data_IF_521474077236
#
_entry.id   IF_521474077236
#
_cell.length_a   1.000
_cell.length_b   1.000
_cell.length_c   1.000
_cell.angle_alpha   90.00
_cell.angle_beta   90.00
_cell.angle_gamma   90.00
#
_symmetry.space_group_name_H-M   'P 1'
#
loop_
_entity.id
_entity.type
_entity.pdbx_description
1 polymer ?
#
# COMPACT_ATOMS: atom_id res chain seq x y z
N UNK A 1 -0.57 -3.67 -15.79
CA UNK A 1 -0.87 -5.05 -15.09
C UNK A 1 -0.05 -5.45 -13.90
N UNK A 2 -0.43 -6.17 -12.93
CA UNK A 2 0.49 -6.92 -12.04
C UNK A 2 0.32 -8.01 -11.82
N UNK A 3 1.42 -9.29 -12.25
CA UNK A 3 1.20 -10.35 -11.93
C UNK A 3 2.21 -10.83 -10.92
N UNK A 4 1.51 -11.93 -9.79
CA UNK A 4 1.74 -12.93 -9.32
C UNK A 4 2.37 -14.05 -9.80
N UNK A 5 3.63 -14.83 -9.54
CA UNK A 5 3.89 -16.15 -10.30
C UNK A 5 4.06 -16.69 -8.79
N UNK A 6 3.80 -17.95 -8.83
CA UNK A 6 4.53 -19.03 -7.34
C UNK A 6 5.26 -18.29 -6.07
N UNK A 7 4.52 -17.21 -6.05
CA UNK A 7 5.21 -16.08 -4.77
C UNK A 7 5.64 -16.56 -3.64
N UNK A 8 6.28 -16.15 -2.95
CA UNK A 8 6.61 -17.07 -1.66
C UNK A 8 7.90 -16.29 -0.92
N UNK A 9 7.46 -15.92 0.29
CA UNK A 9 8.23 -15.78 1.06
C UNK A 9 8.90 -15.95 2.22
N UNK A 10 9.77 -16.25 2.67
CA UNK A 10 10.28 -16.82 3.85
C UNK A 10 11.16 -16.03 4.69
N UNK A 11 10.99 -15.46 5.45
CA UNK A 11 11.85 -14.79 6.75
C UNK A 11 12.68 -15.83 8.00
N UNK A 12 13.18 -15.12 8.32
CA UNK A 12 14.42 -16.07 9.39
C UNK A 12 13.77 -16.78 10.25
N UNK A 13 13.34 -18.17 10.34
CA UNK A 13 12.78 -18.92 11.56
C UNK A 13 11.45 -19.06 11.62
N UNK A 14 10.60 -17.94 10.36
CA UNK A 14 9.19 -18.68 10.10
C UNK A 14 8.76 -18.88 9.54
N UNK A 15 7.38 -19.53 9.27
CA UNK A 15 7.13 -20.41 8.13
C UNK A 15 6.45 -19.37 6.99
N UNK A 16 6.70 -19.74 5.57
CA UNK A 16 6.64 -20.05 4.80
C UNK A 16 5.69 -19.07 4.09
N UNK A 17 5.10 -17.82 4.25
CA UNK A 17 3.79 -17.15 3.42
C UNK A 17 3.82 -17.22 1.30
N UNK A 18 3.42 -18.94 1.43
CA UNK A 18 2.99 -18.46 0.20
C UNK A 18 2.08 -17.80 -0.78
N UNK A 19 1.84 -17.49 -1.58
CA UNK A 19 0.77 -17.22 -2.23
C UNK A 19 0.62 -17.64 -3.55
N UNK A 20 -0.78 -17.35 -3.51
CA UNK A 20 -1.38 -18.31 -4.80
C UNK A 20 -1.26 -16.88 -6.23
N UNK A 21 -1.03 -17.56 -7.67
CA UNK A 21 -0.73 -17.11 -8.62
C UNK A 21 -2.29 -16.00 -9.13
N UNK A 22 -2.22 -14.72 -9.30
CA UNK A 22 -2.93 -13.60 -9.24
C UNK A 22 -2.91 -12.58 -10.59
N UNK A 23 -3.76 -11.93 -10.54
CA UNK A 23 -3.10 -10.40 -11.60
C UNK A 23 -4.11 -9.53 -11.20
N UNK A 24 -3.78 -8.44 -10.63
CA UNK A 24 -4.01 -7.24 -10.73
C UNK A 24 -4.21 -6.06 -11.85
N UNK A 25 -5.47 -6.11 -12.43
CA UNK A 25 -5.94 -5.45 -13.92
C UNK A 25 -5.44 -4.18 -13.81
N UNK A 26 -5.15 -3.39 -15.05
CA UNK A 26 -4.97 -1.76 -14.57
C UNK A 26 -6.00 -1.05 -14.58
N UNK A 27 -5.91 0.11 -13.75
CA UNK A 27 -7.33 1.04 -13.58
C UNK A 27 -8.23 0.47 -12.32
N UNK A 28 -8.40 -0.48 -12.28
CA UNK A 28 -8.75 -1.42 -11.00
C UNK A 28 -8.48 -1.15 -9.52
N UNK A 29 -9.89 -1.05 -8.83
CA UNK A 29 -9.13 -1.03 -7.20
C UNK A 29 -10.01 -2.47 -6.62
N UNK A 30 -8.87 -2.87 -5.53
CA UNK A 30 -8.80 -4.36 -5.39
C UNK A 30 -8.59 -3.75 -3.41
N UNK A 31 -9.48 -4.61 -2.83
CA UNK A 31 -9.48 -4.60 -1.17
C UNK A 31 -8.73 -6.23 -0.92
N UNK A 32 -7.38 -6.01 -0.56
CA UNK A 32 -7.05 -7.68 0.01
C UNK A 32 -7.90 -7.33 1.80
N UNK A 33 -8.29 -8.54 2.33
CA UNK A 33 -8.83 -8.85 2.94
C UNK A 33 -8.33 -9.63 3.80
N UNK A 34 -8.42 -9.79 5.05
CA UNK A 34 -7.76 -11.00 6.02
C UNK A 34 -7.30 -10.76 7.28
N UNK A 35 -6.40 -11.75 8.18
CA UNK A 35 -6.31 -11.72 9.22
C UNK A 35 -5.20 -10.98 9.62
N UNK A 36 -4.43 -9.96 10.73
CA UNK A 36 -3.08 -9.95 11.29
C UNK A 36 -2.46 -10.87 10.60
N UNK A 37 -1.13 -10.51 10.45
CA UNK A 37 0.18 -11.54 9.84
C UNK A 37 0.01 -12.65 8.66
N UNK A 38 -1.09 -12.34 8.22
CA UNK A 38 -1.53 -13.36 6.96
C UNK A 38 -0.85 -12.93 5.69
N UNK A 39 0.36 -12.15 5.94
CA UNK A 39 0.76 -11.69 4.59
C UNK A 39 0.86 -10.52 3.96
N UNK A 40 -0.16 -9.88 4.18
CA UNK A 40 -1.04 -8.29 3.86
C UNK A 40 0.26 -7.17 3.13
N UNK A 41 0.77 -6.88 4.06
CA UNK A 41 1.97 -5.71 4.27
C UNK A 41 2.88 -6.41 3.36
N UNK A 42 3.30 -7.70 3.50
CA UNK A 42 4.51 -8.24 2.79
C UNK A 42 3.91 -8.52 1.25
N UNK A 43 3.21 -8.47 0.93
CA UNK A 43 2.44 -8.46 -0.33
C UNK A 43 2.61 -7.32 -1.23
N UNK A 44 2.43 -6.50 -0.22
CA UNK A 44 2.57 -4.85 -0.88
C UNK A 44 4.16 -4.68 -0.98
N UNK A 45 5.00 -4.70 -0.02
CA UNK A 45 6.26 -4.38 -0.04
C UNK A 45 6.93 -5.62 -0.91
N UNK A 46 6.80 -6.34 -1.19
CA UNK A 46 7.36 -7.35 -2.78
C UNK A 46 6.94 -6.36 -3.54
N UNK A 47 5.28 -6.23 -3.94
CA UNK A 47 4.73 -5.34 -5.42
C UNK A 47 5.95 -3.85 -5.18
N UNK A 48 5.95 -3.30 -4.59
CA UNK A 48 6.87 -2.06 -4.48
C UNK A 48 8.17 -2.67 -4.50
N UNK A 49 8.57 -3.32 -4.37
CA UNK A 49 10.54 -3.95 -4.72
C UNK A 49 11.16 -2.75 -3.40
N UNK A 50 10.39 -3.07 -2.25
CA UNK A 50 10.84 -2.73 -0.65
C UNK A 50 11.87 -4.49 -0.30
N UNK A 51 11.05 -5.61 -0.01
CA UNK A 51 11.57 -6.92 -0.03
C UNK A 51 11.52 -7.23 -1.34
N UNK A 52 12.69 -8.38 -1.78
CA UNK A 52 12.58 -9.53 -2.17
C UNK A 52 11.61 -10.91 -2.08
N UNK A 53 11.22 -11.63 -2.96
CA UNK A 53 10.18 -12.49 -2.72
C UNK A 53 11.61 -13.62 -2.13
N UNK A 54 11.84 -14.90 -2.15
CA UNK A 54 12.31 -15.81 -1.74
C UNK A 54 12.09 -17.21 -2.93
N UNK A 55 11.04 -16.83 -3.33
CA UNK A 55 10.45 -17.52 -4.61
C UNK A 55 9.61 -16.94 -5.40
N UNK A 56 9.21 -17.57 -6.75
CA UNK A 56 8.51 -16.80 -7.77
C UNK A 56 9.00 -15.03 -7.95
N UNK A 57 8.01 -14.60 -9.07
CA UNK A 57 7.68 -13.32 -9.18
C UNK A 57 6.31 -12.51 -9.55
N UNK A 58 6.67 -11.01 -8.95
CA UNK A 58 6.18 -10.39 -9.44
C UNK A 58 6.53 -9.60 -10.68
N UNK A 59 5.64 -9.77 -11.83
CA UNK A 59 5.90 -8.88 -13.13
C UNK A 59 4.94 -7.81 -13.14
N UNK A 60 5.07 -6.57 -13.66
CA UNK A 60 4.59 -5.60 -14.01
C UNK A 60 5.12 -4.74 -14.98
N UNK A 61 3.63 -5.18 -15.75
CA UNK A 61 3.89 -4.20 -17.04
C UNK A 61 5.17 -5.43 -18.09
N UNK A 62 4.63 -6.56 -18.24
CA UNK A 62 5.89 -7.61 -18.69
C UNK A 62 7.24 -7.55 -17.60
N UNK A 63 7.80 -6.46 -16.96
CA UNK A 63 8.61 -6.60 -16.19
C UNK A 63 8.91 -7.43 -15.02
N UNK A 64 9.52 -8.73 -15.13
CA UNK A 64 9.69 -8.86 -13.93
C UNK A 64 10.77 -8.13 -12.81
N UNK A 65 10.08 -7.82 -11.37
CA UNK A 65 10.75 -6.90 -10.94
C UNK A 65 11.23 -7.78 -9.66
N UNK A 66 11.45 -9.21 -9.61
CA UNK A 66 12.38 -10.20 -8.85
C UNK A 66 13.38 -10.25 -9.12
N UNK A 67 13.99 -9.89 -10.64
CA UNK A 67 14.72 -10.15 -11.52
C UNK A 67 15.82 -8.75 -11.44
N UNK A 68 15.18 -7.85 -11.01
CA UNK A 68 15.68 -6.39 -11.63
C UNK A 68 16.70 -6.31 -10.58
N UNK A 69 17.46 -5.37 -10.63
CA UNK A 69 18.67 -4.74 -9.41
C UNK A 69 17.93 -3.48 -8.81
N UNK A 70 18.08 -3.59 -7.62
CA UNK A 70 17.94 -2.62 -6.19
C UNK A 70 17.68 -1.53 -7.30
N UNK A 71 18.75 -0.92 -7.71
CA UNK A 71 18.44 0.21 -8.48
C UNK A 71 17.61 0.54 -9.46
N UNK A 72 16.70 -0.27 -10.19
CA UNK A 72 15.92 -0.27 -11.33
C UNK A 72 14.25 -0.11 -10.30
N UNK A 73 14.38 -0.76 -9.41
CA UNK A 73 13.48 -1.33 -8.27
C UNK A 73 12.79 0.27 -7.68
N UNK A 74 14.20 0.88 -6.97
CA UNK A 74 13.91 2.00 -6.38
C UNK A 74 13.15 3.21 -7.68
N UNK A 75 13.76 3.41 -8.86
CA UNK A 75 13.21 4.41 -9.95
C UNK A 75 12.19 4.47 -10.04
N UNK A 76 11.77 2.60 -10.74
CA UNK A 76 10.10 2.12 -10.66
C UNK A 76 9.12 3.01 -9.43
N UNK A 77 9.89 2.43 -8.23
CA UNK A 77 9.01 2.76 -6.86
C UNK A 77 8.75 4.38 -6.89
N UNK A 78 9.80 5.01 -7.37
CA UNK A 78 9.87 7.01 -7.48
C UNK A 78 8.64 7.22 -8.33
N UNK A 79 8.99 7.02 -9.65
CA UNK A 79 8.18 7.37 -10.65
C UNK A 79 6.70 6.52 -10.74
N UNK A 80 6.04 5.13 -10.18
CA UNK A 80 5.16 4.75 -11.02
C UNK A 80 4.69 4.24 -9.72
N UNK A 81 4.97 3.92 -8.49
CA UNK A 81 4.18 3.40 -7.27
C UNK A 81 3.91 4.52 -6.21
N UNK A 82 2.73 4.79 -5.64
CA UNK A 82 2.69 5.75 -4.55
C UNK A 82 2.22 4.97 -3.32
N UNK A 83 2.77 4.74 -2.84
CA UNK A 83 2.88 4.07 -1.45
C UNK A 83 2.34 4.71 -0.01
N UNK A 84 1.34 4.42 0.59
CA UNK A 84 0.51 4.73 1.95
C UNK A 84 0.65 3.91 2.75
N UNK A 85 1.70 4.27 3.77
CA UNK A 85 2.02 3.45 5.08
C UNK A 85 0.78 3.73 6.39
N UNK A 86 0.85 2.58 7.33
CA UNK A 86 -0.51 2.72 8.35
C UNK A 86 0.09 2.93 9.43
N UNK A 87 1.51 4.19 9.30
CA UNK A 87 1.86 4.89 10.19
C UNK A 87 2.34 6.24 9.81
N UNK A 88 1.97 6.13 8.72
CA UNK A 88 2.17 7.53 7.71
C UNK A 88 3.00 7.78 7.46
N UNK A 89 3.99 7.88 8.00
CA UNK A 89 5.69 8.04 7.81
C UNK A 89 5.74 9.25 7.58
N UNK A 90 4.98 10.32 8.14
CA UNK A 90 5.60 12.20 8.13
C UNK A 90 5.90 12.27 9.35
N UNK A 91 6.52 13.41 8.99
CA UNK A 91 8.13 14.21 9.39
C UNK A 91 6.99 15.42 10.21
N UNK A 92 7.29 14.79 11.92
CA UNK A 92 6.38 15.65 12.31
C UNK A 92 6.68 17.00 12.62
N UNK A 93 7.61 17.33 12.91
CA UNK A 93 8.36 18.88 12.99
C UNK A 93 8.22 19.43 11.59
N UNK A 94 8.16 19.22 10.53
CA UNK A 94 8.10 19.38 9.26
C UNK A 94 6.60 20.27 9.15
N UNK A 95 6.06 21.08 8.30
CA UNK A 95 4.66 21.28 7.64
C UNK A 95 4.30 20.02 6.67
N UNK A 96 2.86 20.37 6.58
CA UNK A 96 2.51 19.73 5.17
C UNK A 96 2.86 19.80 3.97
N UNK A 97 3.08 20.98 3.74
CA UNK A 97 4.05 21.52 2.22
C UNK A 97 5.47 20.60 2.46
N UNK A 98 6.30 20.89 3.00
CA UNK A 98 7.71 20.36 3.50
C UNK A 98 7.40 18.90 3.43
N UNK A 99 6.58 18.29 3.86
CA UNK A 99 6.39 16.72 3.72
C UNK A 99 6.28 16.35 2.44
N UNK A 100 5.57 17.09 1.65
CA UNK A 100 5.15 16.42 0.29
C UNK A 100 6.48 17.20 -0.60
N UNK A 101 7.12 18.40 0.01
CA UNK A 101 8.27 19.01 -0.81
C UNK A 101 9.75 18.40 -1.06
N UNK A 102 9.45 17.30 0.30
CA UNK A 102 10.68 16.00 0.03
C UNK A 102 11.24 15.43 -0.86
N UNK A 103 9.97 15.18 -1.46
CA UNK A 103 10.23 14.30 -2.59
C UNK A 103 11.10 14.66 -3.91
N UNK A 104 10.84 16.59 -4.02
CA UNK A 104 11.81 17.19 -4.76
C UNK A 104 13.23 16.80 -4.46
N UNK A 105 13.72 16.24 -3.87
CA UNK A 105 14.78 15.42 -3.84
C UNK A 105 15.12 14.15 -4.10
N UNK A 106 14.25 13.61 -4.85
CA UNK A 106 14.11 12.42 -5.98
C UNK A 106 13.93 12.70 -7.06
N UNK A 107 14.00 14.37 -7.27
CA UNK A 107 13.50 14.87 -8.42
C UNK A 107 12.44 14.70 -9.25
N UNK A 108 11.40 14.18 -7.81
CA UNK A 108 9.63 14.33 -8.55
C UNK A 108 9.04 15.94 -8.84
N UNK A 109 8.29 16.04 -9.34
CA UNK A 109 7.71 17.19 -9.63
C UNK A 109 6.73 17.22 -8.90
N UNK A 110 6.54 18.07 -7.71
CA UNK A 110 5.09 18.45 -7.04
C UNK A 110 4.38 19.64 -7.42
N UNK A 111 4.60 20.13 -8.64
CA UNK A 111 3.99 21.34 -9.34
C UNK A 111 2.56 21.29 -8.44
N UNK A 112 1.79 19.64 -8.70
CA UNK A 112 0.30 19.47 -8.50
C UNK A 112 -0.22 19.55 -7.27
N UNK A 113 0.84 20.09 -6.00
CA UNK A 113 0.76 19.66 -4.26
C UNK A 113 -0.72 20.95 -4.18
N UNK A 114 -0.90 21.74 -4.55
CA UNK A 114 -1.81 22.33 -3.96
C UNK A 114 -3.51 22.06 -4.32
N UNK A 115 -3.40 21.74 -5.75
CA UNK A 115 -4.92 20.67 -6.36
C UNK A 115 -5.10 19.74 -5.16
N UNK A 116 -3.86 18.68 -5.38
CA UNK A 116 -3.81 17.29 -4.44
C UNK A 116 -4.59 18.23 -2.86
N UNK A 117 -4.08 18.69 -2.40
CA UNK A 117 -3.95 18.89 -1.49
C UNK A 117 -5.83 19.69 -0.91
N UNK A 118 -5.89 20.31 -2.07
CA UNK A 118 -7.51 20.78 -2.17
C UNK A 118 -8.95 19.59 -2.19
N UNK A 119 -7.92 18.73 -3.30
CA UNK A 119 -9.13 17.34 -3.87
C UNK A 119 -9.17 16.35 -2.16
N UNK A 120 -8.16 16.35 -1.27
CA UNK A 120 -8.69 15.50 -0.15
C UNK A 120 -8.88 16.87 0.96
N UNK A 121 -9.29 18.35 1.17
CA UNK A 121 -10.04 18.90 2.21
C UNK A 121 -8.92 19.34 2.74
N UNK A 122 -8.07 19.21 2.80
CA UNK A 122 -6.17 19.70 3.41
C UNK A 122 -5.48 21.03 3.57
N UNK A 123 -5.80 21.51 2.35
CA UNK A 123 -4.96 22.69 1.73
C UNK A 123 -4.67 23.75 2.89
N UNK A 124 -6.14 23.95 3.47
CA UNK A 124 -6.14 24.81 4.75
C UNK A 124 -5.17 24.70 5.45
N UNK A 125 -4.41 23.13 5.99
CA UNK A 125 -3.67 23.12 6.64
C UNK A 125 -1.86 22.92 5.94
N UNK A 126 -2.18 23.54 5.16
CA UNK A 126 -0.72 23.27 3.94
C UNK A 126 0.80 23.65 4.40
N UNK A 127 0.51 24.84 5.67
CA UNK A 127 2.16 25.24 6.02
C UNK A 127 1.62 25.15 7.79
N UNK A 128 0.82 24.14 8.34
CA UNK A 128 0.56 23.41 9.75
C UNK A 128 1.82 22.19 9.63
N UNK A 129 2.21 22.30 11.03
CA UNK A 129 3.23 21.37 11.01
C UNK A 129 2.37 20.27 11.73
N UNK A 130 2.68 19.08 11.21
CA UNK A 130 2.16 17.53 11.41
C UNK A 130 1.77 17.26 12.78
N UNK A 131 2.52 17.51 13.61
CA UNK A 131 2.60 17.41 15.06
C UNK A 131 0.94 17.83 15.62
N UNK A 132 0.44 18.82 14.82
CA UNK A 132 -0.69 19.94 14.99
C UNK A 132 -1.77 19.49 14.30
N UNK A 133 -1.57 17.94 13.63
CA UNK A 133 -2.91 17.41 13.16
C UNK A 133 -3.50 16.38 13.56
N UNK A 134 -4.94 16.22 13.21
CA UNK A 134 -5.61 14.92 13.42
C UNK A 134 -5.28 13.25 12.70
N UNK A 135 -5.61 12.46 13.03
CA UNK A 135 -5.31 11.27 12.33
C UNK A 135 -5.71 11.47 11.20
N UNK A 136 -6.86 11.52 10.78
CA UNK A 136 -7.58 12.03 9.63
C UNK A 136 -7.00 12.68 8.46
N UNK A 137 -6.28 13.65 8.84
CA UNK A 137 -5.81 15.06 8.46
C UNK A 137 -4.31 14.30 7.88
N UNK A 138 -3.82 13.59 9.30
CA UNK A 138 -2.45 13.18 8.80
C UNK A 138 -2.73 12.38 7.89
N UNK A 139 -3.47 11.16 7.46
CA UNK A 139 -3.82 10.02 6.49
C UNK A 139 -3.93 10.65 5.30
N UNK A 140 -4.52 11.88 5.08
CA UNK A 140 -4.84 12.89 3.87
C UNK A 140 -3.51 13.44 3.15
N UNK A 141 -2.45 14.08 4.32
CA UNK A 141 -1.55 14.27 3.53
C UNK A 141 -0.39 13.01 3.28
N UNK A 142 -0.55 12.42 3.90
CA UNK A 142 -0.15 10.84 3.22
C UNK A 142 -0.57 10.44 1.94
N UNK A 143 -1.76 10.11 1.97
CA UNK A 143 -2.33 10.33 0.52
C UNK A 143 -1.73 11.34 -0.32
N UNK A 144 -1.90 12.78 0.03
CA UNK A 144 -1.66 13.62 -0.98
C UNK A 144 -0.08 13.71 -1.44
N UNK A 145 1.38 12.84 -0.45
CA UNK A 145 2.12 13.18 -0.49
C UNK A 145 2.85 11.36 -1.54
N UNK A 146 1.48 10.87 -1.30
CA UNK A 146 1.92 9.25 -2.60
C UNK A 146 1.16 9.87 -3.90
N UNK A 147 0.34 10.38 -3.76
CA UNK A 147 -0.27 10.76 -4.95
C UNK A 147 0.08 11.98 -6.04
N UNK A 148 0.83 12.78 -5.41
CA UNK A 148 1.43 14.09 -5.64
C UNK A 148 2.12 13.90 -7.15
N UNK A 149 3.23 12.47 -7.24
CA UNK A 149 3.84 12.19 -8.40
C UNK A 149 2.92 11.74 -9.26
N UNK A 150 1.62 11.25 -9.04
CA UNK A 150 0.69 11.00 -10.47
C UNK A 150 1.29 9.46 -11.13
N UNK A 151 1.34 8.96 -9.43
CA UNK A 151 1.70 6.88 -9.68
C UNK A 151 0.66 6.22 -10.72
N UNK A 152 1.13 5.65 -10.79
CA UNK A 152 0.04 4.24 -12.01
C UNK A 152 -0.59 3.50 -10.77
N UNK A 153 0.18 3.07 -9.83
CA UNK A 153 -0.20 2.15 -9.17
C UNK A 153 -0.13 2.96 -7.56
N UNK A 154 -1.36 2.20 -7.49
CA UNK A 154 -1.20 2.74 -5.75
C UNK A 154 -1.15 1.37 -4.51
N UNK A 155 -0.48 1.51 -3.58
CA UNK A 155 -0.68 0.37 -2.56
C UNK A 155 -0.83 1.38 -1.22
N UNK A 156 -1.76 0.77 -0.69
CA UNK A 156 -2.26 1.44 1.12
C UNK A 156 -2.33 0.59 1.79
N UNK A 157 -1.60 0.37 2.58
CA UNK A 157 -1.35 -0.68 3.90
C UNK A 157 -1.85 0.07 5.05
N UNK A 158 -2.78 -0.66 5.81
CA UNK A 158 -3.69 -0.44 6.62
C UNK A 158 -4.17 1.05 6.20
N UNK A 159 -4.59 1.73 5.14
CA UNK A 159 -4.91 3.18 5.43
C UNK A 159 -5.65 3.76 6.52
N UNK A 160 -6.57 2.70 6.98
CA UNK A 160 -7.71 3.40 8.28
C UNK A 160 -7.37 2.99 9.76
N UNK A 161 -6.49 2.00 9.39
CA UNK A 161 -5.67 1.37 10.96
C UNK A 161 -5.88 2.16 11.72
N UNK A 162 -5.25 3.75 11.80
CA UNK A 162 -5.17 4.37 13.12
C UNK A 162 -6.87 5.37 13.16
N UNK A 163 -7.35 5.31 12.78
CA UNK A 163 -8.79 5.86 12.66
C UNK A 163 -9.96 5.39 13.18
N UNK A 164 -11.34 6.22 13.80
CA UNK A 164 -12.53 5.37 14.22
C UNK A 164 -13.01 5.21 12.69
N UNK A 165 -14.23 4.55 12.74
CA UNK A 165 -14.32 3.81 11.59
C UNK A 165 -15.34 5.17 10.71
N UNK A 166 -16.00 6.40 11.08
CA UNK A 166 -16.30 7.16 10.20
C UNK A 166 -15.23 7.82 9.68
N UNK A 167 -14.41 8.60 10.58
CA UNK A 167 -13.31 8.86 9.70
C UNK A 167 -12.65 8.06 8.20
N UNK A 168 -12.55 6.94 8.75
CA UNK A 168 -11.96 6.28 8.19
C UNK A 168 -12.64 5.70 6.89
N UNK A 169 -14.10 5.41 6.98
CA UNK A 169 -15.04 5.28 5.79
C UNK A 169 -14.63 6.83 4.97
N UNK A 170 -14.40 7.92 5.24
CA UNK A 170 -14.80 8.96 4.35
C UNK A 170 -12.94 8.86 3.33
N UNK A 171 -12.24 8.75 4.55
CA UNK A 171 -10.79 8.77 4.00
C UNK A 171 -10.79 7.79 2.85
N UNK A 172 -11.44 6.54 2.81
CA UNK A 172 -11.10 5.54 2.26
C UNK A 172 -11.83 5.71 0.75
N UNK A 173 -12.97 6.75 0.88
CA UNK A 173 -14.16 7.18 -0.22
C UNK A 173 -13.40 8.51 -0.77
N UNK A 174 -12.33 9.17 -0.16
CA UNK A 174 -11.74 9.90 -0.78
C UNK A 174 -10.27 9.45 -1.83
N UNK A 175 -9.50 7.99 -0.91
CA UNK A 175 -8.69 7.59 -1.74
C UNK A 175 -9.15 7.14 -2.95
N UNK A 176 -10.26 6.01 -3.15
CA UNK A 176 -10.54 5.86 -4.40
C UNK A 176 -11.26 6.47 -5.31
N UNK A 177 -11.47 7.48 -4.86
CA UNK A 177 -12.04 8.65 -6.12
C UNK A 177 -10.93 9.30 -6.34
N UNK A 178 -9.71 9.61 -6.00
CA UNK A 178 -8.64 10.41 -6.17
C UNK A 178 -7.97 9.21 -7.39
N UNK A 179 -7.96 8.57 -6.68
CA UNK A 179 -7.17 6.81 -7.05
C UNK A 179 -8.11 6.10 -8.73
N UNK A 180 -9.16 7.22 -9.15
CA UNK A 180 -10.07 6.51 -10.29
C UNK A 180 -8.74 6.69 -11.59
N UNK A 181 -8.89 5.47 -12.15
CA UNK A 181 -8.46 5.16 -13.44
C UNK A 181 -6.97 4.79 -13.36
N UNK A 182 -6.41 4.49 -11.84
CA UNK A 182 -5.13 3.72 -10.98
C UNK A 182 -5.42 2.59 -10.96
N UNK A 183 -3.88 1.21 -10.51
CA UNK A 183 -4.54 0.21 -9.94
C UNK A 183 -4.18 0.53 -8.71
N UNK A 184 -5.28 0.51 -8.09
CA UNK A 184 -5.31 0.57 -6.31
C UNK A 184 -5.26 -0.97 -5.86
N UNK A 185 -4.04 -0.94 -4.91
CA UNK A 185 -4.30 -2.51 -3.65
C UNK A 185 -4.16 -1.75 -2.43
N UNK A 186 -5.62 -1.95 -1.69
CA UNK A 186 -5.63 -1.57 -0.64
C UNK A 186 -5.23 -3.24 0.24
N UNK A 187 -5.01 -2.86 1.48
CA UNK A 187 -4.95 -3.48 2.41
C UNK A 187 -5.55 -3.57 3.88
N UNK A 188 -7.00 -4.35 4.28
CA UNK A 188 -7.12 -3.93 5.28
C UNK A 188 -7.92 -5.01 6.01
N UNK A 189 -8.15 -5.27 7.50
CA UNK A 189 -9.14 -6.35 8.16
C UNK A 189 -10.47 -5.78 8.48
N UNK A 190 -10.88 -4.54 8.21
CA UNK A 190 -12.34 -4.14 7.96
C UNK A 190 -13.45 -4.13 7.00
N UNK A 191 -14.07 -5.20 6.73
CA UNK A 191 -14.93 -6.15 5.53
C UNK A 191 -15.95 -4.40 4.75
N UNK A 192 -16.09 -3.75 6.28
CA UNK A 192 -17.30 -2.96 5.81
C UNK A 192 -16.71 -1.80 5.23
N UNK A 193 -15.85 -1.81 4.27
CA UNK A 193 -15.09 -0.72 3.45
C UNK A 193 -14.75 -1.42 1.93
N UNK A 194 -15.32 -3.42 1.85
CA UNK A 194 -15.74 -3.29 0.45
C UNK A 194 -16.44 -3.40 -0.20
N UNK A 195 -17.23 -2.26 0.10
CA UNK A 195 -18.29 -1.29 -1.02
C UNK A 195 -17.42 -0.46 -1.86
N UNK A 196 -16.47 -0.17 -1.37
CA UNK A 196 -15.84 1.08 -2.07
C UNK A 196 -14.49 0.79 -3.14
N UNK A 197 -14.03 -0.92 -3.34
CA UNK A 197 -13.74 -1.44 -4.04
C UNK A 197 -14.49 -2.38 -5.48
N UNK A 198 -13.59 -2.34 -6.41
CA UNK A 198 -14.28 -2.95 -7.68
C UNK A 198 -13.84 -3.82 -7.42
N UNK A 199 -13.05 -5.26 -6.84
CA UNK A 199 -12.64 -6.55 -6.30
C UNK A 199 -12.48 -6.39 -4.67
N UNK A 200 -12.71 -8.01 -3.99
CA UNK A 200 -12.19 -8.00 -2.82
C UNK A 200 -11.79 -9.63 -2.99
N UNK A 201 -10.71 -9.52 -2.33
CA UNK A 201 -9.80 -10.93 -2.25
C UNK A 201 -9.06 -10.88 -0.78
N UNK A 202 -10.08 -12.59 -0.66
CA UNK A 202 -9.80 -13.21 0.92
C UNK A 202 -8.03 -13.68 1.03
N UNK A 203 -7.03 -12.83 2.03
CA UNK A 203 -5.93 -13.29 1.93
C UNK A 203 -5.89 -14.69 2.21
N UNK A 204 -7.01 -15.37 3.25
CA UNK A 204 -6.66 -16.71 3.42
C UNK A 204 -6.87 -17.45 2.44
N UNK A 205 -7.69 -17.27 1.40
CA UNK A 205 -7.69 -18.48 0.47
C UNK A 205 -6.08 -18.08 -0.44
N UNK A 206 -5.63 -16.35 -0.79
CA UNK A 206 -4.63 -16.49 -1.30
C UNK A 206 -3.07 -17.34 -0.81
N UNK A 207 -3.18 -17.02 0.62
CA UNK A 207 -2.03 -17.20 1.15
C UNK A 207 -2.48 -19.11 1.68
N UNK A 208 -2.07 -20.05 0.85
CA UNK A 208 -3.03 -21.41 1.13
C UNK A 208 -2.39 -21.58 2.42
N UNK A 209 -3.65 -21.69 3.59
CA UNK A 209 -3.52 -21.50 4.75
C UNK A 209 -2.62 -22.20 5.30
N UNK A 210 -2.33 -21.65 6.17
CA UNK A 210 -1.25 -21.87 7.48
C UNK A 210 -1.86 -23.17 8.13
N UNK A 211 -1.67 -24.57 7.27
CA UNK A 211 -1.88 -25.66 8.04
C UNK A 211 -0.63 -25.90 9.41
N UNK A 212 -1.21 -25.42 10.16
CA UNK A 212 -1.28 -25.84 12.17
C UNK A 212 -0.64 -27.06 11.54
N UNK A 213 0.77 -27.62 11.38
CA UNK A 213 1.17 -28.77 11.71
C UNK A 213 1.43 -28.92 13.41
N UNK A 214 0.42 -28.97 13.75
CA UNK A 214 0.42 -29.76 15.27
C UNK A 214 0.82 -31.26 15.05
N UNK A 215 2.15 -31.40 15.00
CA UNK A 215 2.64 -32.76 15.47
C UNK A 215 2.45 -33.25 16.89
N UNK A 216 1.18 -33.89 17.10
CA UNK A 216 0.93 -34.64 18.29
C UNK A 216 1.94 -35.52 18.47
N UNK A 217 3.05 -35.74 19.47
CA UNK A 217 3.32 -36.13 20.09
C UNK A 217 2.82 -37.13 20.97
N UNK A 218 2.15 -38.04 20.69
CA UNK A 218 1.77 -39.07 21.60
C UNK A 218 2.99 -39.80 21.95
N UNK A 219 2.49 -39.61 23.16
CA UNK A 219 4.11 -40.73 24.11
C UNK A 219 3.11 -41.63 24.17
N UNK A 220 4.29 -42.76 24.30
CA UNK A 220 4.03 -44.17 24.70
C UNK A 220 4.95 -43.84 25.99
#
# INVERSE_FOLDING_TARGET
>A
MIEIKDLGKQFQNETEIAYRNMTFSEGRSYMLLGASGCGKSTLLNIIAGIISPTKGSVVIDGTDMSAVSQKVKDKFRIEKIGYIFQDFKLINDMSVADNIGILRLEGVDVSGMDDMLRSLDIYEKKNAKIKHLSGGQKQRVAIARALVKRPEIILADEPTGNLNFSIGEQVIRELTEVSRGKTLIAVTHDDRLAKYFDEVIDMNEMTGGMRDTVSGKESE
#
